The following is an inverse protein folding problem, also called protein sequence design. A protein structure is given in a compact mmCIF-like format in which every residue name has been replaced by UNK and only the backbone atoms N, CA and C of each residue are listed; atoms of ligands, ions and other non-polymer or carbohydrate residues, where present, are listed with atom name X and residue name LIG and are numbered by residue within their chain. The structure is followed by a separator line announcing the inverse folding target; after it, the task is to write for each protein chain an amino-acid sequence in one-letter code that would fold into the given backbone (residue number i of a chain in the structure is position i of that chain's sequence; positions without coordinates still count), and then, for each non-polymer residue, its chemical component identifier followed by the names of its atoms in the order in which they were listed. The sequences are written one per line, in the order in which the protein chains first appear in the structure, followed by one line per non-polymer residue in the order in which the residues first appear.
data_IF_777168777969
#
_entry.id   IF_777168777969
#
_cell.length_a   1.000
_cell.length_b   1.000
_cell.length_c   1.000
_cell.angle_alpha   90.00
_cell.angle_beta   90.00
_cell.angle_gamma   90.00
#
_symmetry.space_group_name_H-M   'P 1'
#
loop_
_entity.id
_entity.type
_entity.pdbx_description
1 polymer ?
#
# COMPACT_ATOMS: atom_id res chain seq x y z
N UNK A 1 -2.97 17.86 -1.41
CA UNK A 1 -4.85 18.58 -1.94
C UNK A 1 -4.35 19.93 -3.06
N UNK A 2 -3.16 20.66 -2.90
CA UNK A 2 -2.73 21.51 -3.50
C UNK A 2 -2.49 20.85 -5.21
N UNK A 3 -1.67 20.00 -5.07
CA UNK A 3 -1.80 19.16 -6.23
C UNK A 3 -2.22 18.90 -7.31
N UNK A 4 -3.12 18.12 -6.73
CA UNK A 4 -4.46 17.57 -7.60
C UNK A 4 -5.56 18.45 -7.99
N UNK A 5 -5.62 19.58 -7.19
CA UNK A 5 -6.33 20.53 -7.78
C UNK A 5 -6.09 21.63 -9.21
N UNK A 6 -4.47 21.52 -9.28
CA UNK A 6 -3.66 21.93 -10.38
C UNK A 6 -3.61 20.92 -11.47
N UNK A 7 -3.52 19.52 -11.43
CA UNK A 7 -3.45 18.70 -12.21
C UNK A 7 -4.92 18.31 -12.69
N UNK A 8 -5.95 18.48 -12.48
CA UNK A 8 -7.51 18.03 -12.52
C UNK A 8 -8.30 19.29 -13.20
N UNK A 9 -7.33 20.76 -13.03
CA UNK A 9 -7.57 22.09 -13.97
C UNK A 9 -6.93 22.10 -15.27
N UNK A 10 -5.72 21.39 -15.36
CA UNK A 10 -5.35 20.95 -16.60
C UNK A 10 -5.77 19.61 -17.81
N UNK A 11 -6.28 19.07 -16.48
CA UNK A 11 -6.83 17.49 -17.45
C UNK A 11 -8.34 17.90 -17.66
N UNK A 12 -9.10 18.83 -17.68
CA UNK A 12 -10.19 19.43 -18.29
C UNK A 12 -11.47 18.37 -16.93
N UNK A 13 -10.67 18.25 -15.90
CA UNK A 13 -11.77 17.16 -15.59
C UNK A 13 -11.56 15.85 -15.92
N UNK A 14 -11.17 15.37 -16.88
CA UNK A 14 -11.04 14.05 -17.43
C UNK A 14 -9.78 13.34 -16.36
N UNK A 15 -9.43 11.67 -16.41
CA UNK A 15 -8.42 10.84 -16.09
C UNK A 15 -7.76 10.88 -17.90
N UNK A 16 -6.33 11.45 -17.78
CA UNK A 16 -5.79 11.44 -18.45
C UNK A 16 -4.33 10.04 -18.02
N UNK A 17 -4.05 10.38 -16.79
CA UNK A 17 -2.80 9.55 -16.35
C UNK A 17 -3.18 8.43 -15.83
N UNK A 18 -2.70 7.55 -15.32
CA UNK A 18 -2.79 6.20 -14.45
C UNK A 18 -3.22 6.83 -12.99
N UNK A 19 -2.20 8.00 -12.49
CA UNK A 19 -2.38 8.79 -11.60
C UNK A 19 -3.87 9.77 -11.34
N UNK A 20 -4.53 10.06 -12.24
CA UNK A 20 -5.87 10.97 -12.24
C UNK A 20 -6.51 9.64 -12.12
N UNK A 21 -6.75 8.79 -12.28
CA UNK A 21 -7.77 7.04 -12.27
C UNK A 21 -7.44 7.21 -10.58
N UNK A 22 -6.48 7.01 -9.83
CA UNK A 22 -6.34 6.53 -8.61
C UNK A 22 -7.03 8.13 -8.06
N UNK A 23 -6.37 9.39 -8.56
CA UNK A 23 -7.37 10.24 -7.90
C UNK A 23 -8.71 10.34 -8.08
N UNK A 24 -9.22 9.91 -9.09
CA UNK A 24 -10.94 9.83 -8.94
C UNK A 24 -11.61 9.17 -8.09
N UNK A 25 -11.08 7.71 -8.16
CA UNK A 25 -11.66 7.07 -7.10
C UNK A 25 -11.06 6.96 -5.45
N UNK A 26 -10.31 7.68 -5.10
CA UNK A 26 -10.01 8.06 -3.91
C UNK A 26 -11.24 9.82 -3.50
N UNK A 27 -11.15 10.50 -4.85
CA UNK A 27 -12.13 11.59 -4.48
C UNK A 27 -13.64 11.01 -4.96
N UNK A 28 -14.34 9.67 -5.08
CA UNK A 28 -15.64 9.20 -5.03
C UNK A 28 -15.83 9.23 -3.55
N UNK A 29 -17.56 10.22 -3.69
CA UNK A 29 -18.46 10.03 -2.70
C UNK A 29 -18.68 8.96 -1.97
N UNK A 30 -18.56 8.94 -0.60
CA UNK A 30 -18.55 7.82 0.45
C UNK A 30 -20.42 6.94 -0.04
N UNK A 31 -21.49 7.61 -0.29
CA UNK A 31 -22.63 6.88 -0.87
C UNK A 31 -22.47 6.20 -2.23
N UNK A 32 -21.17 6.14 -2.86
CA UNK A 32 -21.13 5.31 -3.54
C UNK A 32 -20.12 4.04 -3.02
N UNK A 33 -19.07 3.63 -1.80
CA UNK A 33 -18.71 3.45 -1.20
C UNK A 33 -17.31 3.60 -1.20
N UNK A 34 -16.52 3.15 -0.57
CA UNK A 34 -14.51 4.00 -0.41
C UNK A 34 -13.62 2.68 -0.29
N UNK A 35 -12.96 3.17 -1.37
CA UNK A 35 -11.53 2.01 -1.57
C UNK A 35 -10.70 2.40 -0.32
N UNK A 36 -10.14 1.02 -0.11
CA UNK A 36 -8.91 1.28 1.10
C UNK A 36 -7.89 2.02 0.76
N UNK A 37 -7.50 1.22 -0.34
CA UNK A 37 -6.34 1.51 -1.24
C UNK A 37 -6.44 0.86 -2.89
N UNK A 38 -6.27 2.04 -3.67
CA UNK A 38 -6.53 2.03 -4.99
C UNK A 38 -4.78 2.06 -5.48
N UNK A 39 -4.31 1.25 -7.01
CA UNK A 39 -3.43 1.53 -7.28
C UNK A 39 -4.03 0.83 -9.06
N UNK A 40 -2.93 1.52 -9.95
CA UNK A 40 -3.48 1.68 -11.34
C UNK A 40 -2.05 1.17 -12.13
N UNK A 41 -1.99 0.47 -13.05
CA UNK A 41 -1.60 -0.07 -14.09
C UNK A 41 -2.03 0.07 -15.26
N UNK A 42 -1.30 0.46 -16.41
CA UNK A 42 -1.76 0.31 -17.89
C UNK A 42 -1.15 -1.13 -18.54
N UNK A 43 -1.85 -1.62 -18.98
CA UNK A 43 -1.90 -3.40 -19.69
C UNK A 43 -2.38 -3.36 -21.37
N UNK A 44 -1.80 -3.21 -21.86
CA UNK A 44 -2.84 -4.00 -23.26
C UNK A 44 -3.66 -2.62 -23.78
N UNK A 45 -3.42 -1.64 -23.61
CA UNK A 45 -4.41 -0.77 -23.81
C UNK A 45 -5.54 -0.48 -22.87
N UNK A 46 -5.63 -1.12 -21.84
CA UNK A 46 -6.29 -1.05 -20.79
C UNK A 46 -5.85 -0.21 -19.62
N UNK A 47 -6.74 0.06 -18.68
CA UNK A 47 -6.59 0.76 -17.49
C UNK A 47 -6.87 0.08 -16.52
N UNK A 48 -6.32 -0.90 -15.47
CA UNK A 48 -6.24 -2.16 -14.56
C UNK A 48 -6.18 -1.04 -12.84
N UNK A 49 -7.22 -0.81 -12.96
CA UNK A 49 -7.25 -0.51 -11.35
C UNK A 49 -7.23 -1.71 -10.67
N UNK A 50 -6.48 -1.76 -9.42
CA UNK A 50 -6.01 -2.32 -8.61
C UNK A 50 -6.74 -1.89 -7.49
N UNK A 51 -8.10 -2.79 -6.62
CA UNK A 51 -8.66 -2.07 -5.13
C UNK A 51 -8.39 -3.06 -4.39
N UNK A 52 -8.13 -2.85 -2.39
CA UNK A 52 -8.66 -3.30 -1.38
C UNK A 52 -9.52 -2.25 -1.14
N UNK A 53 -10.34 -3.00 0.13
CA UNK A 53 -11.28 -2.64 1.10
C UNK A 53 -10.91 -2.74 2.67
N UNK A 54 -11.66 -2.30 3.60
CA UNK A 54 -11.89 -2.62 4.78
C UNK A 54 -11.99 -3.53 5.17
N UNK A 55 -11.75 -4.51 6.21
CA UNK A 55 -12.58 -5.48 6.79
C UNK A 55 -13.79 -4.38 8.08
N UNK A 56 -14.41 -4.57 8.47
CA UNK A 56 -15.32 -3.91 9.49
C UNK A 56 -14.38 -3.96 10.89
N UNK A 57 -13.09 -4.49 10.64
CA UNK A 57 -12.35 -4.75 12.01
C UNK A 57 -10.94 -3.69 11.78
N UNK A 58 -11.36 -3.01 10.57
CA UNK A 58 -10.25 -2.26 10.06
C UNK A 58 -8.96 -2.71 8.97
N UNK A 59 -9.07 -4.28 9.02
CA UNK A 59 -7.63 -4.56 8.75
C UNK A 59 -8.01 -4.65 7.04
N UNK A 60 -6.80 -4.22 6.09
CA UNK A 60 -6.96 -4.24 5.01
C UNK A 60 -7.14 -5.82 4.14
N UNK A 61 -8.11 -6.03 3.14
CA UNK A 61 -8.84 -6.81 2.78
C UNK A 61 -9.06 -6.74 1.17
N UNK A 62 -8.49 -8.19 0.52
CA UNK A 62 -8.90 -8.38 -1.37
C UNK A 62 -10.37 -8.56 -0.99
N UNK A 63 -11.03 -8.77 -0.84
CA UNK A 63 -12.41 -8.87 -0.87
C UNK A 63 -13.28 -7.70 -1.19
N UNK A 64 -13.03 -7.45 -2.40
CA UNK A 64 -13.93 -6.31 -3.16
C UNK A 64 -15.25 -6.61 -3.50
N UNK A 65 -16.24 -6.00 -2.63
CA UNK A 65 -17.56 -6.14 -3.23
C UNK A 65 -17.99 -6.17 -4.88
N UNK A 66 -18.63 -6.78 -5.41
CA UNK A 66 -19.05 -6.33 -6.95
C UNK A 66 -19.88 -4.95 -7.30
N UNK A 67 -20.76 -4.84 -5.80
CA UNK A 67 -21.24 -3.57 -6.00
C UNK A 67 -20.75 -2.20 -6.29
N UNK A 68 -19.50 -2.29 -5.23
CA UNK A 68 -18.37 -1.40 -5.44
C UNK A 68 -17.46 -1.56 -6.22
N UNK A 69 -17.10 -2.71 -6.75
CA UNK A 69 -16.41 -2.53 -8.50
C UNK A 69 -17.19 -1.78 -9.38
N UNK A 70 -18.46 -2.06 -9.43
CA UNK A 70 -19.83 -1.81 -10.52
C UNK A 70 -19.84 0.37 -10.24
N UNK A 71 -19.79 0.32 -8.88
CA UNK A 71 -19.96 1.73 -8.69
C UNK A 71 -18.64 2.48 -9.05
N UNK A 72 -17.39 2.46 -9.01
CA UNK A 72 -16.22 2.84 -9.39
C UNK A 72 -16.05 2.77 -10.79
N UNK A 73 -16.64 1.45 -11.33
CA UNK A 73 -16.88 1.85 -12.97
C UNK A 73 -17.35 2.90 -13.78
N UNK A 74 -18.75 2.66 -12.78
CA UNK A 74 -19.94 3.78 -13.60
C UNK A 74 -19.40 5.59 -13.39
N UNK A 75 -18.68 5.32 -11.76
CA UNK A 75 -18.34 6.85 -11.69
C UNK A 75 -17.20 7.13 -12.44
N UNK A 76 -16.25 6.15 -12.71
CA UNK A 76 -15.35 6.02 -13.09
C UNK A 76 -15.23 6.77 -15.36
N UNK A 77 -16.50 5.92 -15.93
CA UNK A 77 -17.15 6.12 -17.03
C UNK A 77 -17.12 8.01 -17.40
N UNK A 78 -17.39 8.42 -16.40
CA UNK A 78 -18.19 10.15 -16.57
C UNK A 78 -16.31 10.81 -16.88
N UNK A 79 -15.41 9.82 -16.74
CA UNK A 79 -13.89 10.89 -16.66
C UNK A 79 -12.91 10.11 -17.46
N UNK A 80 -13.05 8.91 -17.58
CA UNK A 80 -12.59 8.04 -18.89
C UNK A 80 -12.10 8.69 -19.87
N UNK A 81 -11.04 8.17 -20.65
CA UNK A 81 -11.11 8.97 -22.00
C UNK A 81 -11.51 7.72 -23.08
N UNK A 82 -12.19 8.22 -24.66
CA UNK A 82 -13.20 7.42 -25.52
C UNK A 82 -12.54 5.89 -25.58
N UNK A 83 -11.09 6.04 -25.55
CA UNK A 83 -10.46 4.69 -25.76
C UNK A 83 -9.99 4.01 -24.46
N UNK A 84 -10.33 4.43 -23.62
CA UNK A 84 -9.92 3.91 -22.17
C UNK A 84 -10.78 2.83 -21.84
N UNK A 85 -10.41 1.52 -21.85
CA UNK A 85 -11.14 0.24 -21.39
C UNK A 85 -10.81 0.22 -19.61
N UNK A 86 -11.72 0.32 -18.48
CA UNK A 86 -11.27 0.58 -17.28
C UNK A 86 -11.25 -1.26 -16.63
N UNK A 87 -10.25 -1.82 -16.49
CA UNK A 87 -10.98 -2.86 -15.75
C UNK A 87 -10.66 -3.03 -14.23
N UNK A 88 -11.53 -3.49 -13.26
CA UNK A 88 -11.71 -2.97 -11.90
C UNK A 88 -11.07 -4.46 -11.14
N UNK A 89 -10.10 -4.80 -10.30
CA UNK A 89 -9.34 -6.11 -10.10
C UNK A 89 -9.76 -5.72 -8.71
N UNK A 90 -9.17 -7.07 -7.58
CA UNK A 90 -9.03 -7.08 -6.33
C UNK A 90 -7.49 -7.18 -6.53
N UNK A 91 -6.73 -6.16 -5.29
CA UNK A 91 -5.39 -6.57 -5.39
C UNK A 91 -5.10 -7.69 -4.10
N UNK A 92 -4.23 -7.95 -4.47
CA UNK A 92 -3.42 -8.76 -3.70
C UNK A 92 -2.85 -8.46 -2.52
N UNK A 93 -3.17 -8.78 -1.01
CA UNK A 93 -2.18 -8.64 0.46
C UNK A 93 -0.93 -9.52 0.49
N UNK A 94 -0.07 -8.77 1.00
CA UNK A 94 0.55 -10.23 1.60
C UNK A 94 1.08 -9.76 2.49
N UNK A 95 1.28 -10.72 3.46
CA UNK A 95 1.56 -10.60 4.99
C UNK A 95 3.16 -10.64 5.05
N UNK A 96 3.99 -9.98 5.86
CA UNK A 96 5.28 -9.98 5.79
C UNK A 96 5.73 -10.14 7.12
N UNK A 97 6.81 -11.33 7.49
CA UNK A 97 7.47 -11.50 8.88
C UNK A 97 8.94 -10.67 8.59
N UNK A 98 8.97 -10.08 9.52
CA UNK A 98 10.05 -8.91 9.83
C UNK A 98 10.79 -9.88 11.12
N UNK A 99 12.05 -10.13 10.35
CA UNK A 99 13.73 -11.07 11.38
C UNK A 99 14.33 -10.01 11.54
N UNK A 100 15.17 -9.80 12.99
CA UNK A 100 16.21 -8.34 12.85
C UNK A 100 17.09 -8.83 13.79
N UNK A 101 18.43 -8.99 13.43
CA UNK A 101 19.08 -9.41 14.47
C UNK A 101 20.13 -8.18 14.95
N UNK A 102 20.05 -7.99 16.15
CA UNK A 102 20.72 -6.49 16.90
C UNK A 102 21.34 -6.64 17.69
N UNK A 103 22.71 -5.28 17.29
CA UNK A 103 23.54 -5.43 18.81
C UNK A 103 23.11 -3.98 19.60
N UNK A 104 22.81 -4.25 21.05
CA UNK A 104 22.22 -2.81 21.53
C UNK A 104 23.47 -2.82 22.48
N UNK A 105 23.04 -1.40 23.01
CA UNK A 105 23.78 -1.47 24.14
C UNK A 105 23.62 -1.66 25.57
N UNK A 106 24.41 -2.34 26.32
CA UNK A 106 24.58 -2.82 27.75
C UNK A 106 23.57 -1.72 28.40
N UNK A 107 24.38 -0.68 28.19
CA UNK A 107 23.85 0.10 29.60
C UNK A 107 22.85 1.00 29.63
N UNK A 108 21.97 0.33 28.50
CA UNK A 108 20.68 0.90 28.46
C UNK A 108 19.21 -0.18 28.65
N UNK A 109 18.40 0.75 29.09
CA UNK A 109 17.01 -0.27 29.33
C UNK A 109 16.40 -1.43 27.84
N UNK A 110 17.32 -2.63 28.12
CA UNK A 110 17.43 -3.52 26.93
C UNK A 110 15.79 -3.49 26.36
N UNK A 111 14.66 -3.44 27.27
CA UNK A 111 13.32 -3.62 26.58
C UNK A 111 12.83 -2.44 25.82
N UNK A 112 13.24 -1.39 26.45
CA UNK A 112 12.73 -0.11 25.93
C UNK A 112 13.28 -0.01 24.51
N UNK A 113 14.80 -0.47 24.31
CA UNK A 113 15.46 -0.51 22.78
C UNK A 113 14.41 -0.77 22.02
N UNK A 114 14.35 -2.51 22.48
CA UNK A 114 13.52 -3.36 21.80
C UNK A 114 12.46 -3.03 21.22
N UNK A 115 11.59 -2.34 22.26
CA UNK A 115 10.21 -1.34 22.03
C UNK A 115 9.94 -0.30 20.81
N UNK A 116 11.32 0.17 20.76
CA UNK A 116 11.74 1.24 19.88
C UNK A 116 11.73 0.91 18.56
N UNK A 117 12.21 -0.06 18.34
CA UNK A 117 12.60 -0.54 17.30
C UNK A 117 11.56 -1.49 16.63
N UNK A 118 10.70 -2.15 17.33
CA UNK A 118 9.28 -2.67 16.86
C UNK A 118 8.56 -1.50 16.56
N UNK A 119 8.20 -0.66 17.37
CA UNK A 119 7.77 0.80 16.52
C UNK A 119 8.12 1.29 15.49
N UNK A 120 9.27 1.17 15.07
CA UNK A 120 10.05 1.91 14.19
C UNK A 120 9.58 1.26 12.67
N UNK A 121 10.02 -0.43 13.14
CA UNK A 121 9.08 -1.52 11.78
C UNK A 121 8.09 -1.29 11.90
N UNK A 122 6.81 -0.90 12.69
CA UNK A 122 5.80 -0.87 12.48
C UNK A 122 5.05 0.17 11.74
N UNK A 123 5.55 1.36 12.56
CA UNK A 123 5.42 2.45 11.58
C UNK A 123 6.42 2.93 10.51
N UNK A 124 7.09 1.60 9.71
CA UNK A 124 7.69 1.78 8.58
C UNK A 124 6.44 1.02 7.67
N UNK A 125 6.01 -0.02 7.91
CA UNK A 125 4.89 -0.70 7.37
C UNK A 125 3.37 -0.39 7.84
N UNK A 126 3.47 0.57 8.45
CA UNK A 126 1.39 1.36 8.46
C UNK A 126 1.18 1.57 6.73
N UNK A 127 -0.29 1.30 6.94
CA UNK A 127 -1.21 0.96 6.08
C UNK A 127 -1.03 2.52 5.44
N UNK A 128 -0.90 3.41 6.33
CA UNK A 128 -0.62 5.11 5.60
C UNK A 128 0.48 5.16 5.11
N UNK A 129 1.58 4.63 5.17
CA UNK A 129 2.65 5.28 4.62
C UNK A 129 2.75 3.82 3.21
N UNK A 130 2.85 2.75 3.09
CA UNK A 130 2.22 1.76 2.14
C UNK A 130 1.63 2.18 1.30
N UNK A 131 2.14 2.71 -0.23
CA UNK A 131 1.10 2.24 -1.38
C UNK A 131 1.36 1.32 -1.78
N UNK A 132 0.31 0.78 -2.94
CA UNK A 132 0.64 -0.01 -3.54
C UNK A 132 1.57 -0.15 -4.84
N UNK A 133 2.30 -1.11 -4.88
CA UNK A 133 3.42 -1.64 -5.78
C UNK A 133 4.87 -0.72 -5.27
N UNK A 134 4.77 -0.05 -4.19
CA UNK A 134 5.82 0.50 -3.48
C UNK A 134 6.97 -0.99 -3.19
N UNK A 135 8.34 -0.30 -3.71
CA UNK A 135 9.32 -1.56 -3.63
C UNK A 135 9.76 -0.95 -1.97
N UNK A 136 10.23 -2.05 -1.26
CA UNK A 136 10.59 -2.50 -0.48
C UNK A 136 12.02 -1.72 -0.14
N UNK A 137 12.44 -0.67 0.44
CA UNK A 137 13.64 -0.88 0.97
C UNK A 137 14.18 -0.95 1.73
N UNK A 138 15.47 -2.48 2.10
CA UNK A 138 15.36 -3.06 3.43
C UNK A 138 16.40 -2.10 3.68
N UNK A 139 17.59 -1.91 2.97
CA UNK A 139 18.55 -1.11 3.68
C UNK A 139 18.34 -0.03 4.22
N UNK A 140 17.38 0.88 3.37
CA UNK A 140 17.07 1.91 4.61
C UNK A 140 16.29 1.92 5.82
N UNK A 141 15.77 0.76 5.93
CA UNK A 141 14.95 0.65 7.07
C UNK A 141 15.71 -0.22 8.39
N UNK A 142 16.74 -0.58 7.58
CA UNK A 142 18.46 -0.76 8.99
C UNK A 142 18.25 0.00 9.25
N UNK A 143 19.29 1.31 8.25
CA UNK A 143 19.51 2.43 8.54
C UNK A 143 18.82 3.19 9.52
N UNK A 144 17.27 3.28 8.96
CA UNK A 144 16.75 4.25 10.02
C UNK A 144 16.47 2.84 11.46
N UNK A 145 16.55 1.99 11.56
CA UNK A 145 16.78 0.93 12.82
C UNK A 145 17.69 1.47 13.93
N UNK A 146 19.34 1.55 12.84
CA UNK A 146 20.97 1.95 13.57
C UNK A 146 20.32 3.48 14.11
N UNK A 147 19.68 4.31 13.51
CA UNK A 147 19.65 5.52 14.33
C UNK A 147 18.78 5.83 15.48
N UNK A 148 18.47 4.36 15.95
CA UNK A 148 17.38 4.79 16.91
C UNK A 148 18.73 4.50 18.41
N UNK A 149 18.05 5.54 19.76
CA UNK A 149 19.14 5.24 20.79
C UNK A 149 18.83 4.13 21.16
N UNK A 150 20.23 3.50 21.77
CA UNK A 150 21.06 2.25 22.15
C UNK A 150 20.98 1.01 21.10
N UNK A 151 20.81 1.45 20.08
CA UNK A 151 20.60 0.36 18.28
C UNK A 151 22.66 0.72 18.05
N UNK A 152 23.58 -0.40 18.63
CA UNK A 152 24.53 -0.36 17.77
C UNK A 152 24.62 -0.35 16.96
N UNK A 153 24.07 -1.47 16.03
CA UNK A 153 24.16 -2.21 15.22
C UNK A 153 23.13 -2.99 14.18
N UNK A 154 22.68 -3.14 13.45
CA UNK A 154 21.89 -4.12 12.69
C UNK A 154 22.57 -5.22 12.21
N UNK A 155 22.88 -6.61 12.68
CA UNK A 155 23.96 -7.14 12.19
C UNK A 155 22.92 -8.23 10.77
N UNK A 156 21.43 -8.75 10.89
CA UNK A 156 21.21 -9.21 10.07
C UNK A 156 19.63 -8.46 9.74
N UNK A 157 18.97 -8.78 8.47
CA UNK A 157 17.99 -8.10 8.37
C UNK A 157 16.75 -9.16 7.52
N UNK A 158 16.19 -10.36 7.73
CA UNK A 158 15.11 -10.81 6.40
C UNK A 158 14.18 -10.97 6.92
N UNK A 159 12.97 -10.51 5.52
CA UNK A 159 12.08 -10.82 5.36
C UNK A 159 11.82 -11.88 4.68
N UNK A 160 10.18 -12.25 5.48
CA UNK A 160 9.50 -14.04 4.98
C UNK A 160 8.38 -13.10 4.56
N UNK A 161 8.15 -14.09 3.29
CA UNK A 161 6.27 -14.41 3.15
C UNK A 161 5.87 -14.95 4.20
N UNK A 162 4.38 -14.82 4.98
CA UNK A 162 3.87 -15.68 5.72
C UNK A 162 2.48 -16.05 5.19
N UNK A 163 2.27 -17.08 5.01
CA UNK A 163 1.46 -17.83 4.58
C UNK A 163 0.79 -18.41 5.32
N UNK A 164 -1.07 -19.07 5.36
CA UNK A 164 -1.43 -20.23 6.47
C UNK A 164 -2.90 -19.17 6.08
N UNK A 165 -3.14 -20.81 7.42
CA UNK A 165 -4.98 -20.24 7.33
C UNK A 165 -5.46 -18.77 7.57
N UNK A 166 -4.73 -18.20 8.30
CA UNK A 166 -4.78 -16.72 9.38
C UNK A 166 -4.08 -15.71 8.03
N UNK A 167 -3.97 -15.83 7.14
CA UNK A 167 -2.88 -15.41 6.38
C UNK A 167 -3.24 -15.21 4.69
N UNK A 168 -2.67 -13.97 4.27
CA UNK A 168 -2.98 -14.50 2.12
C UNK A 168 -2.02 -15.64 2.02
N UNK A 169 -2.41 -16.45 0.58
CA UNK A 169 -2.08 -16.72 0.19
C UNK A 169 -0.89 -16.29 -0.78
N UNK A 170 -1.15 -15.34 -1.19
CA UNK A 170 0.04 -14.78 -1.87
C UNK A 170 1.09 -14.10 -1.90
N UNK A 171 1.86 -15.04 -2.68
CA UNK A 171 3.68 -14.68 -2.41
C UNK A 171 4.09 -13.55 -2.99
N UNK A 172 5.00 -13.12 -2.87
CA UNK A 172 6.29 -12.27 -3.75
C UNK A 172 6.37 -13.11 -4.65
N UNK A 173 6.46 -12.27 -5.78
CA UNK A 173 7.09 -13.60 -7.30
C UNK A 173 8.43 -13.28 -7.54
N UNK A 174 8.97 -12.53 -6.55
CA UNK A 174 10.95 -12.51 -6.81
C UNK A 174 11.23 -13.03 -5.42
N UNK A 175 12.01 -13.26 -4.42
CA UNK A 175 13.16 -13.11 -3.67
C UNK A 175 14.12 -11.66 -3.75
N UNK A 176 14.06 -10.91 -2.95
CA UNK A 176 14.41 -9.79 -2.62
C UNK A 176 15.69 -10.11 -1.43
#
# INVERSE_FOLDING_TARGET
IRNYIAFNFAAQNRAVTLNDYVAKVRMMPAEFGAAAKVGAIETENKVRLSVLSYTPQGKLTSRVSNSLKQNITEYLSNYRMLNDYIEISSAKVIDLKVEVDLIIDSSGNQSQIVSNVIEKISDYFSTDKMEMGRQLNISQLSSDITTQPGVTNVTDMRIFNKTGSEYSNSQISQPY
#
